data_IF_639509823802
#
_entry.id   IF_639509823802
#
_cell.length_a   1.000
_cell.length_b   1.000
_cell.length_c   1.000
_cell.angle_alpha   90.00
_cell.angle_beta   90.00
_cell.angle_gamma   90.00
#
_symmetry.space_group_name_H-M   'P 1'
#
loop_
_entity.id
_entity.type
_entity.pdbx_description
1 polymer ?
#
# COMPACT_ATOMS: atom_id res chain seq x y z
N UNK A 1 -1.60 -4.97 40.14
CA UNK A 1 -1.13 -4.75 39.25
C UNK A 1 -2.01 -5.27 38.27
N UNK A 2 -2.93 -5.00 37.25
CA UNK A 2 -3.78 -5.15 36.80
C UNK A 2 -3.17 -5.47 35.08
N UNK A 3 -2.86 -6.27 34.82
CA UNK A 3 -3.00 -6.67 33.40
C UNK A 3 -3.29 -5.96 32.34
N UNK A 4 -2.25 -5.35 31.65
CA UNK A 4 -3.06 -4.58 30.35
C UNK A 4 -3.50 -5.69 29.41
N UNK A 5 -4.99 -5.55 28.65
CA UNK A 5 -4.92 -6.86 27.77
C UNK A 5 -3.98 -7.13 26.45
N UNK A 6 -3.62 -8.16 26.57
CA UNK A 6 -2.54 -8.66 25.98
C UNK A 6 -2.38 -9.03 24.05
N UNK A 7 -3.47 -8.43 23.77
CA UNK A 7 -3.52 -7.77 22.66
C UNK A 7 -3.49 -6.80 21.89
N UNK A 8 -2.84 -5.99 21.16
CA UNK A 8 -3.14 -4.79 20.73
C UNK A 8 -2.91 -5.10 19.69
N UNK A 9 -4.02 -4.66 19.07
CA UNK A 9 -4.48 -4.78 17.34
C UNK A 9 -3.28 -4.17 16.36
N UNK A 10 -3.39 -5.23 15.00
CA UNK A 10 -2.55 -4.93 14.27
C UNK A 10 -3.14 -4.02 13.13
N UNK A 11 -2.47 -2.86 13.29
CA UNK A 11 -3.10 -1.82 12.45
C UNK A 11 -2.09 -1.54 11.63
N UNK A 12 -2.64 -1.40 10.05
CA UNK A 12 -2.32 -1.45 9.20
C UNK A 12 -2.44 -0.59 8.11
N UNK A 13 -1.35 0.77 7.95
CA UNK A 13 -1.51 1.80 6.82
C UNK A 13 -1.06 0.94 5.34
N UNK A 14 -2.00 1.07 4.80
CA UNK A 14 -1.51 0.77 2.95
C UNK A 14 -1.45 2.43 2.50
N UNK A 15 -0.11 2.88 1.56
CA UNK A 15 0.33 3.51 0.80
C UNK A 15 0.03 2.80 -0.78
N UNK A 16 -1.20 3.37 -1.38
CA UNK A 16 -1.48 2.95 -2.74
C UNK A 16 -0.90 4.06 -3.74
N UNK A 17 0.18 3.84 -4.78
CA UNK A 17 0.74 4.63 -5.78
C UNK A 17 1.09 5.46 -5.05
N UNK A 18 2.20 6.31 -5.83
CA UNK A 18 3.18 7.55 -5.69
C UNK A 18 2.35 8.64 -4.83
N UNK A 19 1.41 9.21 -4.48
CA UNK A 19 0.53 9.79 -3.21
C UNK A 19 0.36 9.07 -2.11
N UNK A 20 0.16 8.12 -2.30
CA UNK A 20 -0.42 7.00 -1.02
C UNK A 20 1.35 7.09 -0.20
N UNK A 21 2.10 6.19 -1.42
CA UNK A 21 3.34 6.18 -1.10
C UNK A 21 3.96 7.76 0.10
N UNK A 22 4.36 8.59 -0.48
CA UNK A 22 4.36 9.49 0.01
C UNK A 22 3.53 10.39 1.20
N UNK A 23 2.42 9.69 1.15
CA UNK A 23 1.83 10.23 2.09
C UNK A 23 2.47 9.37 3.90
N UNK A 24 2.31 8.25 3.56
CA UNK A 24 2.69 7.26 4.59
C UNK A 24 4.12 7.32 4.81
N UNK A 25 5.18 8.17 4.21
CA UNK A 25 6.38 8.06 4.22
C UNK A 25 6.31 9.37 4.96
N UNK A 26 5.55 10.41 4.77
CA UNK A 26 5.36 11.25 5.79
C UNK A 26 4.58 11.61 7.30
N UNK A 27 3.42 9.88 7.65
CA UNK A 27 2.98 9.70 8.26
C UNK A 27 4.70 9.01 9.02
N UNK A 28 5.22 8.27 8.75
CA UNK A 28 6.00 7.72 9.54
C UNK A 28 7.09 8.58 10.13
N UNK A 29 7.81 9.30 8.90
CA UNK A 29 8.47 10.61 9.06
C UNK A 29 8.30 11.68 10.49
N UNK A 30 6.71 12.06 10.33
CA UNK A 30 6.24 12.57 11.73
C UNK A 30 6.08 11.89 12.92
N UNK A 31 6.59 10.77 12.85
CA UNK A 31 6.61 9.42 14.08
C UNK A 31 5.31 9.18 14.78
N UNK A 32 4.22 9.23 13.50
CA UNK A 32 3.33 7.84 14.13
C UNK A 32 3.91 6.58 14.24
N UNK A 33 3.67 6.29 15.63
CA UNK A 33 4.13 5.10 16.18
C UNK A 33 2.49 4.29 16.09
N UNK A 34 2.69 2.17 16.21
CA UNK A 34 1.89 1.63 16.84
C UNK A 34 1.12 0.95 15.34
N UNK A 35 1.59 1.60 14.48
CA UNK A 35 1.19 0.89 12.74
C UNK A 35 1.60 0.49 12.08
N UNK A 36 2.13 -0.46 11.11
CA UNK A 36 2.65 -0.96 10.46
C UNK A 36 2.11 -0.19 8.99
N UNK A 37 3.51 0.16 7.77
CA UNK A 37 3.28 1.35 6.62
C UNK A 37 3.60 0.48 5.88
N UNK A 38 2.67 -0.04 4.73
CA UNK A 38 2.92 -0.93 3.95
C UNK A 38 3.00 0.16 2.16
N UNK A 39 3.84 0.43 1.34
CA UNK A 39 3.63 1.04 0.10
C UNK A 39 3.32 -0.32 -0.93
N UNK A 40 2.35 -0.03 -2.06
CA UNK A 40 1.87 -0.40 -2.95
C UNK A 40 1.80 0.48 -4.27
N UNK A 41 2.97 0.24 -5.48
CA UNK A 41 2.95 0.85 -6.24
C UNK A 41 3.02 -0.10 -7.59
N UNK A 42 2.81 0.38 -8.82
CA UNK A 42 2.70 -0.85 -10.61
C UNK A 42 4.59 -0.32 -10.56
N UNK A 43 5.01 0.80 -10.04
CA UNK A 43 6.41 1.56 -10.37
C UNK A 43 7.49 1.14 -9.41
N UNK A 44 8.26 0.32 -10.17
CA UNK A 44 9.92 -0.11 -9.66
C UNK A 44 10.42 1.13 -8.98
N UNK A 45 10.36 2.24 -10.05
CA UNK A 45 11.26 3.29 -9.77
C UNK A 45 10.94 3.95 -8.43
N UNK A 46 9.17 4.34 -8.23
CA UNK A 46 8.71 4.98 -7.03
C UNK A 46 9.04 3.67 -5.96
N UNK A 47 8.91 2.79 -6.02
CA UNK A 47 9.35 1.84 -4.42
C UNK A 47 10.96 1.69 -4.53
N UNK A 48 11.97 1.59 -5.48
CA UNK A 48 13.18 1.48 -5.07
C UNK A 48 14.01 2.73 -4.30
N UNK A 49 12.87 4.13 -4.08
CA UNK A 49 13.03 5.53 -3.60
C UNK A 49 12.42 5.20 -2.39
N UNK A 50 11.55 4.17 -2.03
CA UNK A 50 10.68 4.73 -1.05
C UNK A 50 11.48 4.12 0.42
N UNK A 51 10.92 4.68 1.19
CA UNK A 51 11.54 4.49 2.53
C UNK A 51 11.33 3.74 3.44
N UNK A 52 10.04 3.48 3.23
CA UNK A 52 8.96 2.28 4.23
C UNK A 52 9.44 1.12 4.11
N UNK A 53 9.88 0.46 5.32
CA UNK A 53 10.03 -0.96 5.71
C UNK A 53 9.76 -1.55 4.30
N UNK A 54 8.38 -1.87 4.78
CA UNK A 54 7.76 -2.83 3.60
C UNK A 54 7.31 -2.17 2.41
N UNK A 55 7.02 -2.76 0.83
CA UNK A 55 6.43 -2.77 -0.04
C UNK A 55 6.14 -3.51 -0.80
N UNK A 56 5.41 -3.80 -1.58
CA UNK A 56 4.56 -4.36 -2.83
C UNK A 56 4.78 -3.63 -4.15
N UNK A 57 5.38 -4.72 -4.97
CA UNK A 57 5.25 -4.03 -6.07
C UNK A 57 4.23 -4.67 -6.56
N UNK A 58 2.79 -4.29 -7.81
CA UNK A 58 2.21 -5.17 -8.06
C UNK A 58 1.88 -5.01 -9.89
N UNK A 59 1.15 -5.99 -10.43
CA UNK A 59 1.22 -5.72 -11.97
C UNK A 59 2.27 -5.77 -12.49
N UNK A 60 3.15 -6.41 -12.12
CA UNK A 60 4.67 -6.92 -12.89
C UNK A 60 4.22 -7.03 -14.57
N UNK A 61 3.62 -8.00 -14.61
CA UNK A 61 3.20 -8.24 -16.43
C UNK A 61 2.00 -6.86 -17.39
N UNK A 62 1.35 -6.42 -15.90
CA UNK A 62 0.36 -5.34 -16.37
C UNK A 62 1.29 -4.02 -17.08
N UNK A 63 2.22 -4.08 -15.88
CA UNK A 63 3.03 -2.40 -16.06
C UNK A 63 4.64 -2.55 -16.67
N UNK A 64 5.06 -3.86 -16.43
CA UNK A 64 6.81 -4.20 -16.32
C UNK A 64 7.46 -3.29 -15.18
N UNK A 65 6.78 -2.90 -14.66
CA UNK A 65 7.47 -1.88 -13.57
C UNK A 65 7.39 -0.67 -14.15
N UNK A 66 7.07 -0.03 -15.10
CA UNK A 66 6.86 0.78 -15.54
C UNK A 66 5.58 2.12 -14.93
N UNK A 67 5.13 1.64 -14.33
CA UNK A 67 3.83 2.23 -14.31
C UNK A 67 2.09 1.63 -14.98
N UNK A 68 1.49 2.83 -14.18
CA UNK A 68 0.37 2.46 -15.12
C UNK A 68 0.18 3.79 -16.12
N UNK A 69 0.85 4.83 -16.49
CA UNK A 69 0.61 6.09 -17.37
C UNK A 69 -0.78 7.03 -17.41
N UNK A 70 -0.90 7.02 -15.90
CA UNK A 70 -2.62 7.66 -15.11
C UNK A 70 -3.70 6.75 -15.85
N UNK A 71 -3.37 5.42 -16.39
CA UNK A 71 -4.80 4.91 -16.68
C UNK A 71 -5.13 4.23 -15.30
N UNK A 72 -6.17 4.21 -14.89
CA UNK A 72 -7.05 3.63 -13.54
C UNK A 72 -7.43 2.24 -14.17
N UNK A 73 -7.99 1.42 -15.25
CA UNK A 73 -7.72 0.51 -15.39
C UNK A 73 -6.96 -0.61 -15.20
N UNK A 74 -5.58 0.08 -15.34
CA UNK A 74 -4.11 -0.73 -15.23
C UNK A 74 -3.96 -0.75 -14.13
N UNK A 75 -4.10 -0.47 -13.00
CA UNK A 75 -4.18 0.05 -11.75
C UNK A 75 -5.15 -0.85 -10.95
N UNK A 76 -5.94 -1.20 -11.78
CA UNK A 76 -7.20 -2.17 -11.35
C UNK A 76 -6.65 -3.64 -11.53
N UNK A 77 -6.13 -3.54 -12.43
CA UNK A 77 -5.88 -5.23 -13.47
C UNK A 77 -4.40 -5.62 -12.67
N UNK A 78 -3.29 -4.12 -12.47
CA UNK A 78 -1.95 -4.81 -11.62
C UNK A 78 -2.40 -5.35 -10.19
N UNK A 79 -3.32 -4.81 -9.74
CA UNK A 79 -3.39 -5.42 -8.13
C UNK A 79 -4.77 -6.70 -8.32
N UNK A 80 -5.28 -6.77 -8.98
CA UNK A 80 -6.34 -7.79 -9.40
C UNK A 80 -4.87 -9.58 -9.73
N UNK A 81 -4.05 -9.28 -10.28
CA UNK A 81 -2.88 -9.71 -10.67
C UNK A 81 -2.31 -10.22 -9.46
N UNK A 82 -1.99 -9.25 -8.43
CA UNK A 82 -1.33 -9.73 -7.06
C UNK A 82 -2.13 -10.04 -6.34
N UNK A 83 -3.44 -9.96 -6.44
CA UNK A 83 -4.52 -9.92 -4.98
C UNK A 83 -4.02 -10.93 -3.95
N UNK A 84 -3.77 -12.13 -4.72
CA UNK A 84 -2.71 -13.24 -3.43
C UNK A 84 -2.08 -12.55 -2.45
N UNK A 85 -0.88 -12.03 -2.98
CA UNK A 85 0.03 -11.35 -2.69
C UNK A 85 -0.55 -10.14 -1.47
N UNK A 86 -1.46 -9.07 -2.25
CA UNK A 86 -1.78 -8.31 -0.97
C UNK A 86 -2.75 -8.79 0.03
N UNK A 87 -3.28 -9.78 0.12
CA UNK A 87 -3.97 -10.90 0.94
C UNK A 87 -3.33 -11.04 1.78
N UNK A 88 -2.41 -12.10 1.48
CA UNK A 88 -1.20 -12.66 2.50
C UNK A 88 -0.95 -11.87 3.08
N UNK A 89 -0.17 -10.88 2.88
CA UNK A 89 0.28 -9.42 3.30
C UNK A 89 -0.41 -8.92 4.45
N UNK A 90 -1.60 -8.54 4.25
CA UNK A 90 -2.51 -7.90 4.99
C UNK A 90 -3.62 -9.13 6.27
N UNK A 91 -2.83 -10.40 6.04
CA UNK A 91 -3.51 -11.51 6.91
C UNK A 91 -3.22 -10.74 8.47
N UNK A 92 -4.10 -11.32 9.12
CA UNK A 92 -4.04 -11.11 10.53
C UNK A 92 -3.91 -9.93 11.01
N UNK A 93 -4.37 -8.95 10.21
CA UNK A 93 -5.04 -7.26 10.44
C UNK A 93 -6.23 -7.16 11.07
N UNK A 94 -6.10 -6.17 11.90
CA UNK A 94 -7.58 -6.09 12.59
C UNK A 94 -7.65 -4.51 11.90
N UNK A 95 -7.17 -3.76 11.77
CA UNK A 95 -7.60 -2.96 10.68
C UNK A 95 -6.65 -2.44 10.18
N UNK A 96 -7.22 -1.82 8.64
CA UNK A 96 -6.67 -1.67 7.50
C UNK A 96 -7.27 -0.37 7.33
N UNK A 97 -5.69 1.14 7.16
CA UNK A 97 -6.39 2.33 6.50
C UNK A 97 -5.41 2.06 5.01
N UNK A 98 -6.08 2.47 3.77
CA UNK A 98 -5.77 2.64 2.52
C UNK A 98 -5.45 4.10 2.33
N UNK A 99 -4.34 4.89 2.30
CA UNK A 99 -4.68 6.17 1.97
C UNK A 99 -4.12 6.20 0.34
N UNK A 100 -4.42 6.99 -0.13
CA UNK A 100 -3.82 6.65 -1.87
C UNK A 100 -4.36 8.74 -2.08
N UNK A 101 -3.54 8.94 -3.40
CA UNK A 101 -3.99 10.30 -3.97
C UNK A 101 -5.07 9.56 -4.73
N UNK A 102 -6.00 10.64 -5.58
CA UNK A 102 -6.85 9.74 -6.84
C UNK A 102 -6.58 11.13 -8.04
N UNK A 103 -6.87 10.20 -8.81
CA UNK A 103 -6.57 11.41 -10.36
C UNK A 103 -5.68 10.56 -10.68
N UNK A 104 -4.81 9.82 -10.61
CA UNK A 104 -3.66 9.03 -10.92
C UNK A 104 -4.19 7.36 -11.77
N UNK A 105 -3.54 6.69 -11.64
CA UNK A 105 -3.30 5.54 -12.25
C UNK A 105 -3.49 4.37 -11.33
N UNK A 106 -2.54 3.92 -10.84
CA UNK A 106 -2.57 3.21 -9.49
C UNK A 106 -2.61 3.19 -8.45
N UNK A 107 -3.00 4.69 -8.01
CA UNK A 107 -3.79 4.92 -6.78
C UNK A 107 -5.22 4.53 -6.59
N UNK A 108 -5.51 5.41 -8.31
CA UNK A 108 -7.00 5.24 -8.50
C UNK A 108 -7.96 3.54 -8.37
N UNK A 109 -6.76 3.35 -9.44
CA UNK A 109 -7.73 1.50 -9.64
C UNK A 109 -6.65 0.40 -8.93
N UNK A 110 -6.06 0.74 -7.73
CA UNK A 110 -5.82 -0.14 -7.43
C UNK A 110 -6.33 -0.21 -5.45
N UNK A 111 -6.38 1.07 -5.37
CA UNK A 111 -7.10 0.80 -3.92
C UNK A 111 -8.42 0.61 -3.81
N UNK A 112 -9.43 0.43 -4.32
CA UNK A 112 -10.23 -0.57 -4.08
C UNK A 112 -10.80 -1.79 -4.21
N UNK A 113 -9.32 -2.28 -4.95
CA UNK A 113 -8.99 -4.11 -5.06
C UNK A 113 -8.44 -4.04 -3.55
N UNK A 114 -7.67 -3.23 -3.13
CA UNK A 114 -6.99 -3.59 -1.68
C UNK A 114 -7.91 -3.44 -0.35
N UNK A 115 -9.20 -2.72 -1.09
CA UNK A 115 -10.33 -2.34 0.26
C UNK A 115 -11.07 -3.41 -0.08
#
# INVERSE_FOLDING_TARGET
MLDEPENKPRIVVVGVGGAGTNAIESMEGAGLNGVEFIAVNTDLQSLSTCRTEHTIHIGAKVSNGLGTGANPLLGEQAAEEDRALIAETLENADLVFITCGLGGGTGTGASPVIA
#
